data_IF_182674479566
#
_entry.id   IF_182674479566
#
_cell.length_a   1.000
_cell.length_b   1.000
_cell.length_c   1.000
_cell.angle_alpha   90.00
_cell.angle_beta   90.00
_cell.angle_gamma   90.00
#
_symmetry.space_group_name_H-M   'P 1'
#
loop_
_entity.id
_entity.type
_entity.pdbx_description
1 polymer ?
#
# COMPACT_ATOMS: atom_id res chain seq x y z
N UNK A 1 18.36 30.71 -17.23
CA UNK A 1 17.14 30.55 -16.16
C UNK A 1 16.42 29.41 -15.83
N UNK A 2 16.99 28.42 -14.73
CA UNK A 2 16.46 27.33 -14.53
C UNK A 2 15.07 27.32 -13.56
N UNK A 3 13.88 27.46 -14.49
CA UNK A 3 12.61 27.09 -13.83
C UNK A 3 12.47 25.56 -13.89
N UNK A 4 13.26 25.11 -13.32
CA UNK A 4 12.56 23.84 -12.91
C UNK A 4 12.28 22.61 -11.27
N UNK A 5 11.69 23.76 -10.20
CA UNK A 5 11.26 23.28 -9.48
C UNK A 5 9.83 23.44 -8.39
N UNK A 6 8.82 23.60 -9.36
CA UNK A 6 7.61 23.57 -9.93
C UNK A 6 6.63 22.55 -10.05
N UNK A 7 7.45 21.58 -10.74
CA UNK A 7 6.83 20.26 -11.13
C UNK A 7 6.89 19.54 -10.55
N UNK A 8 7.66 19.06 -9.77
CA UNK A 8 8.77 17.97 -8.79
C UNK A 8 7.58 17.46 -7.11
N UNK A 9 7.11 18.52 -7.03
CA UNK A 9 6.17 19.01 -6.08
C UNK A 9 4.96 17.94 -6.21
N UNK A 10 4.10 17.66 -7.47
CA UNK A 10 3.25 16.74 -7.52
C UNK A 10 3.17 15.68 -7.66
N UNK A 11 4.42 15.27 -8.15
CA UNK A 11 4.86 13.80 -8.48
C UNK A 11 4.94 12.99 -7.13
N UNK A 12 5.42 13.18 -6.12
CA UNK A 12 5.84 12.50 -5.14
C UNK A 12 4.41 12.14 -4.64
N UNK A 13 3.50 13.19 -4.29
CA UNK A 13 2.12 13.05 -4.02
C UNK A 13 1.39 12.01 -4.87
N UNK A 14 1.29 12.63 -6.47
CA UNK A 14 0.68 11.38 -7.29
C UNK A 14 1.44 9.73 -7.31
N UNK A 15 2.82 9.79 -6.88
CA UNK A 15 3.64 8.19 -6.60
C UNK A 15 2.91 7.82 -5.15
N UNK A 16 2.55 8.56 -4.10
CA UNK A 16 2.38 8.12 -2.90
C UNK A 16 0.66 7.70 -2.59
N UNK A 17 -0.40 8.95 -3.74
CA UNK A 17 -1.20 8.67 -4.05
C UNK A 17 -1.69 7.12 -5.17
N UNK A 18 -0.85 6.49 -5.71
CA UNK A 18 -0.99 6.10 -6.96
C UNK A 18 -0.14 4.26 -6.19
N UNK A 19 0.98 4.68 -5.06
CA UNK A 19 0.91 3.39 -4.16
C UNK A 19 -0.23 2.66 -3.42
N UNK A 20 -0.58 3.79 -2.62
CA UNK A 20 -1.96 3.27 -1.52
C UNK A 20 -2.74 2.66 -2.27
N UNK A 21 -3.61 3.31 -4.08
CA UNK A 21 -4.47 2.66 -4.81
C UNK A 21 -3.99 1.29 -4.89
N UNK A 22 -2.60 0.91 -5.36
CA UNK A 22 -2.03 -0.33 -5.47
C UNK A 22 -2.22 -1.05 -4.58
N UNK A 23 -1.53 -0.73 -3.33
CA UNK A 23 -1.72 -1.56 -1.89
C UNK A 23 -3.38 -1.60 -1.64
N UNK A 24 -4.35 -0.99 -1.64
CA UNK A 24 -5.86 -1.60 -1.68
C UNK A 24 -6.44 -2.16 -2.17
N UNK A 25 -6.26 -2.49 -3.54
CA UNK A 25 -6.19 -3.21 -4.72
C UNK A 25 -5.49 -4.88 -4.40
N UNK A 26 -4.35 -4.41 -3.94
CA UNK A 26 -3.36 -6.17 -3.26
C UNK A 26 -4.58 -6.42 -2.25
N UNK A 27 -4.64 -5.70 -1.29
CA UNK A 27 -5.33 -5.91 -0.33
C UNK A 27 -6.65 -6.56 -0.23
N UNK A 28 -7.95 -6.01 -1.42
CA UNK A 28 -8.58 -6.21 -1.83
C UNK A 28 -8.86 -7.76 -2.22
N UNK A 29 -7.60 -8.06 -3.33
CA UNK A 29 -7.35 -9.45 -3.70
C UNK A 29 -6.64 -10.01 -2.98
N UNK A 30 -6.06 -9.99 -2.00
CA UNK A 30 -6.30 -10.82 -0.76
C UNK A 30 -7.52 -11.18 -0.36
N UNK A 31 -8.49 -10.26 0.11
CA UNK A 31 -9.31 -10.69 1.12
C UNK A 31 -10.29 -11.52 0.07
N UNK A 32 -10.39 -11.18 -0.90
CA UNK A 32 -10.89 -12.17 -1.74
C UNK A 32 -10.63 -13.45 -2.01
N UNK A 33 -9.60 -13.65 -1.81
CA UNK A 33 -8.99 -14.74 -2.07
C UNK A 33 -8.98 -15.82 -0.55
N UNK A 34 -9.03 -14.91 0.56
CA UNK A 34 -9.67 -15.38 2.16
C UNK A 34 -10.63 -15.64 2.14
N UNK A 35 -11.56 -15.02 1.33
CA UNK A 35 -13.37 -15.18 0.80
C UNK A 35 -13.39 -16.76 0.62
N UNK A 36 -12.68 -17.07 -0.44
CA UNK A 36 -12.82 -18.00 -1.48
C UNK A 36 -12.06 -19.13 -0.54
N UNK A 37 -11.40 -18.89 -0.14
CA UNK A 37 -10.50 -20.42 0.53
C UNK A 37 -11.41 -20.76 2.21
N UNK A 38 -11.98 -19.64 2.64
CA UNK A 38 -12.96 -19.78 3.24
C UNK A 38 -14.30 -20.60 2.94
N UNK A 39 -14.46 -20.10 2.06
CA UNK A 39 -15.83 -20.93 1.36
C UNK A 39 -15.43 -21.96 0.98
N UNK A 40 -14.73 -22.69 -0.20
CA UNK A 40 -14.09 -23.61 -0.13
C UNK A 40 -13.96 -24.74 1.09
N UNK A 41 -13.81 -24.55 2.20
CA UNK A 41 -12.90 -25.03 3.18
C UNK A 41 -11.65 -25.47 3.14
N UNK A 42 -11.19 -24.92 2.40
CA UNK A 42 -9.19 -25.15 2.19
C UNK A 42 -8.66 -24.37 3.27
N UNK A 43 -8.91 -25.05 4.31
CA UNK A 43 -8.02 -24.64 5.39
C UNK A 43 -6.18 -24.58 5.68
N UNK A 44 -5.83 -25.35 5.01
CA UNK A 44 -4.47 -25.14 4.48
C UNK A 44 -3.43 -24.22 4.04
N UNK A 45 -4.90 -24.04 2.81
CA UNK A 45 -4.85 -22.08 2.52
C UNK A 45 -4.64 -21.23 3.22
N UNK A 46 -5.94 -21.35 4.20
CA UNK A 46 -6.15 -20.00 5.11
C UNK A 46 -4.82 -20.15 5.66
N UNK A 47 -4.61 -21.25 6.56
CA UNK A 47 -3.13 -21.39 7.69
C UNK A 47 -2.22 -20.85 6.88
N UNK A 48 -1.78 -20.77 5.53
CA UNK A 48 -1.23 -19.91 4.72
C UNK A 48 -1.19 -18.56 4.61
N UNK A 49 -2.33 -18.48 4.21
CA UNK A 49 -3.19 -16.95 3.94
C UNK A 49 -3.01 -15.88 5.03
N UNK A 50 -3.34 -16.86 6.19
CA UNK A 50 -3.31 -15.79 7.89
C UNK A 50 -1.86 -16.18 8.14
N UNK A 51 -0.65 -16.60 7.96
CA UNK A 51 0.93 -16.78 8.16
C UNK A 51 1.18 -15.70 8.77
N UNK A 52 1.44 -15.57 10.33
CA UNK A 52 2.31 -14.17 10.57
C UNK A 52 3.20 -13.88 10.37
N UNK A 53 4.00 -14.39 8.91
CA UNK A 53 4.92 -13.70 8.40
C UNK A 53 4.57 -13.12 7.34
N UNK A 54 3.31 -13.36 6.20
CA UNK A 54 2.79 -12.45 5.84
C UNK A 54 2.09 -11.09 5.61
N UNK A 55 2.02 -11.38 7.51
CA UNK A 55 0.68 -10.23 8.27
C UNK A 55 1.86 -9.48 8.62
N UNK A 56 3.47 -9.64 8.88
CA UNK A 56 4.29 -9.12 9.52
C UNK A 56 5.01 -8.27 7.85
N UNK A 57 4.73 -8.83 7.00
CA UNK A 57 4.96 -8.21 5.85
C UNK A 57 4.19 -6.98 4.96
N UNK A 58 2.96 -7.07 5.19
CA UNK A 58 1.95 -6.21 4.96
C UNK A 58 1.79 -5.14 5.91
N UNK A 59 1.93 -5.41 7.13
CA UNK A 59 2.13 -4.52 8.20
C UNK A 59 2.92 -3.93 8.26
N UNK A 60 4.37 -4.06 7.88
CA UNK A 60 6.14 -3.32 7.38
C UNK A 60 5.36 -2.54 5.74
N UNK A 61 4.66 -3.18 4.70
CA UNK A 61 4.54 -2.68 3.69
C UNK A 61 3.70 -1.35 3.83
N UNK A 62 2.70 -1.81 4.48
CA UNK A 62 1.74 -0.50 5.05
C UNK A 62 2.80 0.53 5.81
N UNK A 63 3.03 0.37 6.64
CA UNK A 63 3.94 1.34 7.67
C UNK A 63 4.42 2.28 6.45
N UNK A 64 5.80 1.68 5.80
CA UNK A 64 6.28 2.21 4.74
C UNK A 64 5.44 3.17 3.89
N UNK A 65 4.59 2.95 3.21
CA UNK A 65 3.81 3.40 2.08
C UNK A 65 3.10 4.40 3.25
N UNK A 66 2.98 4.27 4.64
CA UNK A 66 2.29 5.42 5.47
C UNK A 66 2.82 6.49 5.60
N UNK A 67 4.61 5.98 5.94
CA UNK A 67 5.37 7.06 5.57
C UNK A 67 5.68 8.05 4.58
N UNK A 68 5.52 7.20 3.20
CA UNK A 68 5.82 8.08 2.28
C UNK A 68 4.61 8.75 2.07
N UNK A 69 3.80 8.99 2.23
CA UNK A 69 2.42 9.53 2.31
C UNK A 69 2.62 10.73 3.03
N UNK A 70 3.15 10.42 4.46
CA UNK A 70 3.21 11.21 5.32
C UNK A 70 4.12 12.40 4.83
N UNK A 71 5.22 12.02 4.20
CA UNK A 71 6.28 12.67 3.78
C UNK A 71 5.72 13.39 2.75
N UNK A 72 5.33 12.89 1.47
CA UNK A 72 4.22 13.57 0.62
C UNK A 72 3.45 14.70 1.10
N UNK A 73 2.98 14.51 1.92
CA UNK A 73 1.51 15.49 3.01
C UNK A 73 2.34 16.88 3.22
N UNK A 74 3.65 15.95 3.95
CA UNK A 74 4.62 17.14 4.55
C UNK A 74 5.03 18.42 3.82
N UNK A 75 5.78 17.89 2.53
CA UNK A 75 6.01 18.70 1.41
C UNK A 75 5.48 19.63 0.82
N UNK A 76 3.79 19.16 0.78
CA UNK A 76 3.02 19.99 -0.04
C UNK A 76 2.42 21.17 0.94
N UNK A 77 2.63 20.70 1.85
CA UNK A 77 2.09 21.64 3.59
C UNK A 77 2.86 22.76 3.23
N UNK A 78 4.36 22.65 2.92
CA UNK A 78 5.38 23.58 2.92
C UNK A 78 5.38 24.69 1.41
N UNK A 79 4.56 24.09 0.49
CA UNK A 79 4.60 25.20 -0.81
C UNK A 79 3.49 26.01 -0.95
#
# INVERSE_FOLDING_TARGET
>A
MKTSLKDDDNLLFKWACKGLKYFLLILLGFAIAFVLAHVFGAGSILGMLLSASIWRWVFRTAVFLFCLFAIAMMIESWG
#
